data_IF_775026944803
#
_entry.id   IF_775026944803
#
_cell.length_a   1.000
_cell.length_b   1.000
_cell.length_c   1.000
_cell.angle_alpha   90.00
_cell.angle_beta   90.00
_cell.angle_gamma   90.00
#
_symmetry.space_group_name_H-M   'P 1'
#
loop_
_entity.id
_entity.type
_entity.pdbx_description
1 polymer ?
#
# COMPACT_ATOMS: atom_id res chain seq x y z
N UNK A 1 21.46 1.52 -87.53
CA UNK A 1 20.30 0.62 -87.76
C UNK A 1 19.73 0.28 -86.33
N UNK A 2 18.59 0.72 -86.22
CA UNK A 2 16.95 0.13 -86.41
C UNK A 2 16.58 -0.15 -84.93
N UNK A 3 15.70 0.86 -84.63
CA UNK A 3 14.73 0.55 -83.87
C UNK A 3 14.88 -0.28 -82.45
N UNK A 4 14.01 -0.59 -81.50
CA UNK A 4 12.31 0.11 -80.92
C UNK A 4 12.07 0.62 -79.81
N UNK A 5 11.04 1.00 -79.90
CA UNK A 5 10.11 1.35 -78.69
C UNK A 5 9.66 0.61 -78.36
N UNK A 6 9.24 0.72 -76.90
CA UNK A 6 7.51 1.34 -76.29
C UNK A 6 7.63 1.32 -74.76
N UNK A 7 7.04 1.97 -74.30
CA UNK A 7 6.12 2.26 -73.19
C UNK A 7 5.86 1.08 -72.11
N UNK A 8 6.30 1.11 -71.23
CA UNK A 8 5.34 0.68 -69.79
C UNK A 8 5.28 1.56 -68.91
N UNK A 9 4.55 2.55 -68.88
CA UNK A 9 3.54 3.33 -67.67
C UNK A 9 3.05 1.94 -66.95
N UNK A 10 3.62 1.86 -65.58
CA UNK A 10 2.88 1.02 -64.45
C UNK A 10 2.28 1.79 -63.93
N UNK A 11 1.37 1.78 -63.21
CA UNK A 11 0.49 2.35 -61.84
C UNK A 11 1.36 2.03 -60.68
N UNK A 12 1.36 2.93 -60.13
CA UNK A 12 2.19 3.14 -58.26
C UNK A 12 1.07 3.31 -57.83
N UNK A 13 0.44 2.14 -57.02
CA UNK A 13 -0.49 2.55 -56.12
C UNK A 13 0.02 3.12 -54.95
N UNK A 14 -1.03 4.59 -55.19
CA UNK A 14 -0.62 5.39 -53.70
C UNK A 14 -0.90 4.54 -52.50
N UNK A 15 0.29 3.74 -51.39
CA UNK A 15 -0.47 3.52 -50.63
C UNK A 15 -0.73 5.07 -49.54
N UNK A 16 -2.08 4.96 -49.14
CA UNK A 16 -2.20 5.64 -48.22
C UNK A 16 -2.13 5.00 -46.79
N UNK A 17 -0.82 5.55 -46.06
CA UNK A 17 -0.37 5.02 -44.92
C UNK A 17 -1.72 5.78 -43.93
N UNK A 18 -2.29 4.77 -43.29
CA UNK A 18 -3.31 5.53 -42.70
C UNK A 18 -2.54 5.73 -41.06
N UNK A 19 -1.68 6.49 -40.76
CA UNK A 19 -1.37 7.00 -39.47
C UNK A 19 -2.39 6.32 -38.63
N UNK A 20 -3.01 5.49 -37.49
CA UNK A 20 -3.85 5.22 -36.55
C UNK A 20 -2.85 5.74 -35.67
N UNK A 21 -2.75 7.26 -35.24
CA UNK A 21 -2.21 7.87 -34.17
C UNK A 21 -3.49 6.52 -32.68
N UNK A 22 -2.33 5.57 -32.23
CA UNK A 22 -3.08 4.87 -30.84
C UNK A 22 -2.47 6.56 -29.71
N UNK A 23 -3.40 6.97 -29.79
CA UNK A 23 -3.42 8.25 -28.58
C UNK A 23 -3.68 6.83 -27.36
N UNK A 24 -2.11 6.70 -27.15
CA UNK A 24 -1.26 6.70 -25.45
C UNK A 24 -2.39 7.38 -24.50
N UNK A 25 -3.25 6.95 -23.81
CA UNK A 25 -3.14 8.15 -22.51
C UNK A 25 -2.44 8.21 -22.07
N UNK A 26 -2.46 10.03 -22.24
CA UNK A 26 -1.02 10.85 -21.67
C UNK A 26 -0.71 10.35 -20.19
N UNK A 27 0.17 10.21 -19.63
CA UNK A 27 -0.02 10.51 -18.23
C UNK A 27 0.14 11.24 -17.97
N UNK A 28 -0.91 11.85 -16.85
CA UNK A 28 -1.35 13.07 -16.47
C UNK A 28 -0.08 13.62 -15.93
N UNK A 29 0.92 13.93 -16.13
CA UNK A 29 1.93 14.33 -14.95
C UNK A 29 0.97 15.72 -14.17
N UNK A 30 0.84 14.97 -12.81
CA UNK A 30 0.14 15.47 -12.10
C UNK A 30 0.71 16.94 -11.65
N UNK A 31 0.38 17.99 -12.23
CA UNK A 31 0.35 19.27 -11.89
C UNK A 31 1.25 19.73 -10.61
N UNK A 32 2.26 20.02 -10.23
CA UNK A 32 2.94 20.70 -8.23
C UNK A 32 2.30 21.56 -7.79
N UNK A 33 1.44 21.19 -6.87
CA UNK A 33 0.55 21.99 -6.13
C UNK A 33 1.10 23.28 -6.10
N UNK A 34 0.63 24.19 -6.51
CA UNK A 34 1.54 25.68 -6.62
C UNK A 34 2.26 26.11 -5.18
N UNK A 35 3.59 26.07 -5.04
CA UNK A 35 4.09 26.63 -3.58
C UNK A 35 4.54 25.77 -2.57
N UNK A 36 4.75 24.15 -3.15
CA UNK A 36 5.33 23.38 -2.47
C UNK A 36 6.73 22.99 -3.50
N UNK A 37 7.90 23.42 -2.62
CA UNK A 37 8.78 23.08 -3.10
C UNK A 37 9.89 21.73 -2.22
N UNK A 38 9.77 20.79 -3.00
CA UNK A 38 10.87 19.80 -2.66
C UNK A 38 11.78 19.13 -3.25
N UNK A 39 13.07 18.43 -2.80
CA UNK A 39 14.17 18.24 -3.39
C UNK A 39 13.90 16.27 -3.74
N UNK A 40 13.02 15.72 -3.09
CA UNK A 40 12.81 14.62 -3.54
C UNK A 40 12.28 13.83 -5.35
N UNK A 41 12.66 12.92 -5.80
CA UNK A 41 12.73 12.81 -6.97
C UNK A 41 11.24 12.28 -7.31
N UNK A 42 10.44 11.76 -6.60
CA UNK A 42 9.47 10.96 -6.84
C UNK A 42 8.39 11.32 -5.19
N UNK A 43 6.91 11.61 -5.15
CA UNK A 43 6.18 11.92 -3.48
C UNK A 43 5.09 11.69 -3.80
N UNK A 44 4.27 11.29 -2.53
CA UNK A 44 3.34 10.90 -2.63
C UNK A 44 2.57 12.09 -1.21
N UNK A 45 1.54 12.43 -1.00
CA UNK A 45 0.46 12.85 -0.08
C UNK A 45 -0.99 12.03 0.22
N UNK A 46 -1.14 11.41 0.68
CA UNK A 46 -2.72 11.07 0.75
C UNK A 46 -3.22 11.23 2.25
N UNK A 47 -4.66 11.53 1.91
CA UNK A 47 -5.61 11.41 3.32
C UNK A 47 -5.50 9.88 3.63
N UNK A 48 -5.26 9.17 4.67
CA UNK A 48 -5.21 7.84 5.34
C UNK A 48 -6.44 7.26 5.48
N UNK A 49 -7.73 7.77 5.65
CA UNK A 49 -9.03 7.32 5.77
C UNK A 49 -9.40 7.13 4.46
N UNK A 50 -9.18 7.83 4.14
CA UNK A 50 -9.83 8.34 2.43
C UNK A 50 -9.24 7.63 1.27
N UNK A 51 -7.48 7.89 1.24
CA UNK A 51 -6.86 7.71 -0.13
C UNK A 51 -6.77 8.40 -0.92
N UNK A 52 -7.24 9.61 -0.77
CA UNK A 52 -7.26 10.69 -1.47
C UNK A 52 -6.03 11.38 -1.45
N UNK A 53 -5.62 11.50 -2.89
CA UNK A 53 -4.34 12.24 -3.22
C UNK A 53 -4.20 14.03 -2.97
N UNK A 54 -3.22 14.18 -2.11
CA UNK A 54 -3.32 15.82 -1.89
C UNK A 54 -2.23 16.33 -2.74
N UNK A 55 -1.43 15.39 -2.73
CA UNK A 55 -0.30 16.13 -3.28
C UNK A 55 0.58 14.59 -4.21
N UNK A 56 1.42 14.87 -5.54
CA UNK A 56 2.30 13.81 -6.09
C UNK A 56 2.84 14.49 -7.48
N UNK A 57 4.11 13.89 -7.06
CA UNK A 57 5.03 14.30 -8.05
C UNK A 57 5.81 13.06 -8.35
N UNK A 58 5.87 12.93 -9.83
CA UNK A 58 6.07 12.02 -10.25
C UNK A 58 5.91 10.50 -9.04
N UNK A 59 4.90 10.05 -9.08
CA UNK A 59 4.19 9.40 -7.91
C UNK A 59 4.28 8.04 -8.18
N UNK A 60 4.33 7.59 -9.87
CA UNK A 60 4.31 6.07 -10.40
C UNK A 60 5.78 5.76 -10.75
N UNK A 61 6.38 6.89 -11.14
CA UNK A 61 7.91 6.13 -11.20
C UNK A 61 8.63 5.34 -10.42
N UNK A 62 9.67 3.95 -10.94
CA UNK A 62 9.82 3.17 -10.20
C UNK A 62 11.42 3.60 -9.73
N UNK A 63 11.36 3.75 -8.62
CA UNK A 63 12.83 3.90 -7.89
C UNK A 63 13.11 2.98 -6.90
N UNK A 64 14.58 3.07 -6.47
CA UNK A 64 14.91 2.08 -5.85
C UNK A 64 14.37 2.44 -3.58
N UNK A 65 13.78 1.71 -3.34
CA UNK A 65 13.18 2.25 -2.15
C UNK A 65 14.08 2.55 -0.53
N UNK A 66 15.31 1.89 -0.99
CA UNK A 66 16.52 1.68 0.58
C UNK A 66 15.27 1.02 1.42
N UNK A 67 15.75 1.31 2.55
CA UNK A 67 15.08 0.44 3.83
C UNK A 67 13.85 0.90 4.15
N UNK A 68 12.78 1.54 2.81
CA UNK A 68 11.64 1.80 3.25
C UNK A 68 11.11 0.41 3.00
N UNK A 69 11.78 -0.39 2.21
CA UNK A 69 11.10 -2.03 1.92
C UNK A 69 11.03 -2.94 3.59
N UNK A 70 11.40 -2.46 4.55
CA UNK A 70 11.19 -2.99 6.10
C UNK A 70 9.87 -3.47 6.25
N UNK A 71 8.59 -2.33 5.36
CA UNK A 71 7.60 -1.81 6.00
C UNK A 71 6.79 -3.63 5.04
N UNK A 72 7.12 -3.77 4.06
CA UNK A 72 6.80 -5.04 3.46
C UNK A 72 7.34 -6.27 4.23
N UNK A 73 8.67 -6.12 4.52
CA UNK A 73 9.49 -7.41 5.60
C UNK A 73 8.33 -7.45 6.82
N UNK A 74 7.84 -6.53 7.27
CA UNK A 74 7.27 -6.31 8.82
C UNK A 74 5.89 -6.70 8.87
N UNK A 75 5.14 -5.86 7.43
CA UNK A 75 4.14 -6.68 7.48
C UNK A 75 3.76 -7.96 7.08
N UNK A 76 4.76 -8.82 6.27
CA UNK A 76 4.69 -10.15 5.97
C UNK A 76 5.21 -11.18 7.14
N UNK A 77 5.76 -10.43 8.21
CA UNK A 77 5.97 -11.13 9.04
C UNK A 77 5.16 -11.45 10.45
N UNK A 78 4.33 -10.06 9.95
CA UNK A 78 3.31 -10.38 11.49
C UNK A 78 1.63 -10.50 10.94
N UNK A 79 1.74 -11.11 9.21
CA UNK A 79 1.18 -11.83 9.37
C UNK A 79 0.70 -13.51 9.36
N UNK A 80 2.01 -13.46 9.11
CA UNK A 80 2.74 -15.31 8.75
C UNK A 80 3.18 -15.92 10.19
N UNK A 81 3.77 -14.82 11.35
CA UNK A 81 3.79 -15.57 12.55
C UNK A 81 3.39 -14.76 13.50
N UNK A 82 3.74 -15.13 14.80
CA UNK A 82 3.60 -15.22 16.41
C UNK A 82 4.69 -14.28 16.36
N UNK A 83 4.44 -12.86 17.57
CA UNK A 83 5.71 -12.48 17.80
C UNK A 83 6.53 -13.15 19.01
N UNK A 84 5.93 -13.91 19.48
CA UNK A 84 6.76 -14.99 20.46
C UNK A 84 7.51 -15.98 19.78
N UNK A 85 7.59 -16.35 18.35
CA UNK A 85 7.87 -17.13 17.16
C UNK A 85 9.55 -16.81 17.73
N UNK A 86 10.38 -17.31 17.46
CA UNK A 86 11.71 -17.78 17.89
C UNK A 86 12.51 -18.19 16.62
N UNK A 87 13.48 -17.27 15.88
CA UNK A 87 13.90 -17.71 14.47
C UNK A 87 15.57 -17.78 14.68
N UNK A 88 16.04 -19.06 13.83
CA UNK A 88 17.19 -19.53 14.10
C UNK A 88 18.27 -18.44 13.28
N UNK A 89 19.22 -18.08 13.44
CA UNK A 89 20.49 -16.95 12.72
C UNK A 89 21.25 -18.02 11.88
N UNK A 90 20.68 -17.31 10.97
CA UNK A 90 21.95 -18.04 9.69
C UNK A 90 23.32 -17.37 9.83
N UNK A 91 24.12 -18.19 9.29
CA UNK A 91 25.30 -17.75 8.66
C UNK A 91 25.10 -16.65 7.28
N UNK A 92 24.59 -16.72 6.87
CA UNK A 92 23.56 -15.48 6.18
C UNK A 92 23.37 -14.19 6.64
N UNK A 93 22.51 -14.19 7.47
CA UNK A 93 21.59 -13.12 8.48
C UNK A 93 23.13 -12.24 9.38
N UNK A 94 23.58 -13.51 10.03
CA UNK A 94 25.15 -12.42 10.65
C UNK A 94 25.92 -11.88 9.87
N UNK A 95 26.12 -12.42 8.08
CA UNK A 95 27.14 -11.80 7.45
C UNK A 95 26.53 -10.75 6.62
N UNK A 96 25.56 -10.36 6.71
CA UNK A 96 24.65 -9.53 5.61
C UNK A 96 25.44 -7.96 6.42
N UNK A 97 25.36 -6.70 5.22
CA UNK A 97 26.16 -5.46 5.20
C UNK A 97 24.99 -4.69 6.50
N UNK A 98 26.22 -3.89 6.88
CA UNK A 98 24.68 -2.80 7.46
C UNK A 98 23.76 -1.90 7.45
N UNK A 99 23.06 -1.29 8.19
CA UNK A 99 22.48 -1.36 9.51
C UNK A 99 22.85 -2.92 9.93
N UNK A 100 22.66 -2.80 11.36
CA UNK A 100 23.01 -4.55 12.01
C UNK A 100 22.47 -4.16 13.82
N UNK A 101 21.90 -5.05 13.81
CA UNK A 101 22.02 -5.46 15.70
C UNK A 101 22.69 -6.15 15.72
N UNK A 102 23.73 -6.73 15.00
CA UNK A 102 24.35 -7.59 15.19
C UNK A 102 24.25 -8.83 15.57
N UNK A 103 23.35 -9.54 15.57
CA UNK A 103 23.15 -11.01 14.98
C UNK A 103 23.81 -12.06 15.23
N UNK A 104 24.38 -13.13 16.15
CA UNK A 104 25.78 -13.90 15.72
C UNK A 104 25.11 -15.35 15.20
N UNK A 105 25.32 -16.26 14.46
CA UNK A 105 25.23 -17.37 13.59
C UNK A 105 24.94 -18.64 15.18
N UNK A 106 23.50 -19.16 14.82
CA UNK A 106 23.06 -19.68 15.82
C UNK A 106 22.55 -19.43 16.99
N UNK A 107 22.66 -18.26 17.13
CA UNK A 107 21.48 -17.37 18.00
C UNK A 107 19.89 -17.70 17.43
N UNK A 108 19.29 -17.69 18.78
CA UNK A 108 17.76 -17.93 18.53
C UNK A 108 17.12 -16.29 18.93
N UNK A 109 16.29 -15.72 18.11
CA UNK A 109 15.67 -14.47 18.41
C UNK A 109 13.97 -14.82 18.39
N UNK A 110 13.53 -13.84 18.76
CA UNK A 110 12.10 -13.90 19.32
C UNK A 110 11.81 -12.42 17.99
N UNK A 111 10.90 -13.02 17.53
CA UNK A 111 10.10 -12.22 16.54
C UNK A 111 10.39 -10.85 16.40
N UNK A 112 9.12 -10.54 17.44
CA UNK A 112 9.43 -9.39 18.18
C UNK A 112 10.16 -8.19 18.35
N UNK A 113 11.66 -8.95 19.27
CA UNK A 113 12.87 -8.55 19.07
C UNK A 113 13.37 -8.13 17.82
N UNK A 114 13.28 -8.76 16.49
CA UNK A 114 13.75 -8.67 15.58
C UNK A 114 13.61 -7.83 14.88
N UNK A 115 11.96 -7.34 15.14
CA UNK A 115 11.08 -6.66 14.06
C UNK A 115 11.55 -4.96 14.66
N UNK A 116 11.73 -5.02 16.23
CA UNK A 116 12.04 -3.86 16.66
C UNK A 116 13.56 -3.47 16.26
N UNK A 117 14.51 -4.44 16.13
CA UNK A 117 15.60 -3.82 15.47
C UNK A 117 15.41 -3.73 14.31
N UNK A 118 14.43 -4.01 13.13
CA UNK A 118 14.29 -4.11 11.77
C UNK A 118 13.41 -2.45 11.57
N UNK A 119 12.90 -2.33 12.17
CA UNK A 119 11.91 -1.21 11.74
C UNK A 119 12.64 0.44 12.89
N UNK A 120 13.47 0.33 13.81
CA UNK A 120 13.77 1.43 14.82
C UNK A 120 15.69 1.35 13.63
N UNK A 121 15.90 0.85 14.43
CA UNK A 121 17.75 0.30 13.89
C UNK A 121 17.73 0.55 12.43
N UNK A 122 16.59 -0.30 11.99
CA UNK A 122 16.75 -0.27 10.13
C UNK A 122 17.89 -1.68 10.00
N UNK A 123 17.88 -2.38 11.02
CA UNK A 123 19.03 -3.88 11.10
C UNK A 123 18.68 -4.69 9.71
N UNK A 124 19.27 -5.08 9.04
CA UNK A 124 19.36 -5.39 7.54
C UNK A 124 19.56 -7.07 8.27
N UNK A 125 20.92 -7.39 9.19
CA UNK A 125 21.12 -9.08 9.60
C UNK A 125 19.33 -9.31 10.16
N UNK A 126 18.52 -8.58 11.09
CA UNK A 126 17.49 -9.18 11.93
C UNK A 126 16.62 -8.94 10.28
N UNK A 127 16.33 -8.42 9.22
CA UNK A 127 15.35 -8.57 8.59
C UNK A 127 15.67 -9.72 7.29
N UNK A 128 17.29 -9.93 7.57
CA UNK A 128 17.35 -11.46 6.98
C UNK A 128 16.95 -12.72 7.78
N UNK A 129 17.04 -12.42 9.20
CA UNK A 129 16.34 -13.77 9.99
C UNK A 129 15.12 -13.59 9.57
N UNK A 130 14.14 -12.46 10.05
CA UNK A 130 12.81 -12.38 9.66
C UNK A 130 12.48 -13.36 8.30
N UNK A 131 13.18 -13.09 7.15
CA UNK A 131 12.89 -13.83 6.06
C UNK A 131 13.20 -15.17 6.28
N UNK A 132 14.69 -15.91 6.63
CA UNK A 132 14.61 -17.15 6.43
C UNK A 132 13.65 -17.56 7.70
N UNK A 133 13.43 -17.01 9.09
CA UNK A 133 12.58 -17.70 9.35
C UNK A 133 10.96 -17.83 9.42
N UNK A 134 10.84 -16.81 8.06
CA UNK A 134 9.71 -17.01 7.55
C UNK A 134 9.10 -17.63 6.59
N UNK A 135 9.97 -17.57 5.57
CA UNK A 135 9.63 -18.79 4.60
C UNK A 135 10.99 -19.30 4.07
N UNK A 136 11.59 -19.63 5.20
CA UNK A 136 12.69 -20.76 5.00
C UNK A 136 14.04 -20.02 3.80
N UNK A 137 14.19 -19.43 3.53
CA UNK A 137 15.12 -18.51 2.09
C UNK A 137 14.84 -17.04 1.96
N UNK A 138 15.75 -16.36 1.82
CA UNK A 138 15.48 -14.50 0.86
C UNK A 138 14.83 -15.01 -0.09
N UNK A 139 15.02 -15.74 -0.87
CA UNK A 139 14.23 -15.34 -2.28
C UNK A 139 12.68 -16.16 -1.83
N UNK A 140 12.18 -16.88 -1.35
CA UNK A 140 10.80 -17.34 -0.74
C UNK A 140 10.66 -16.37 -0.31
N UNK A 141 10.82 -15.34 0.42
CA UNK A 141 10.67 -14.52 1.20
C UNK A 141 10.05 -13.16 0.38
N UNK A 142 11.03 -12.82 -0.77
CA UNK A 142 11.03 -11.66 -1.40
C UNK A 142 9.48 -12.31 -2.38
N UNK A 143 9.24 -13.81 -2.97
CA UNK A 143 8.51 -13.89 -3.44
C UNK A 143 6.77 -13.65 -2.89
N UNK A 144 7.18 -13.85 -1.53
CA UNK A 144 5.86 -13.44 -0.64
C UNK A 144 5.58 -12.02 -0.95
N UNK A 145 6.69 -11.36 -0.87
CA UNK A 145 6.94 -9.82 -0.66
C UNK A 145 6.05 -9.32 -2.21
N UNK A 146 6.49 -9.80 -3.03
CA UNK A 146 5.93 -9.79 -4.30
C UNK A 146 4.54 -9.93 -4.43
N UNK A 147 4.23 -11.22 -4.63
CA UNK A 147 2.73 -11.39 -3.94
C UNK A 147 1.84 -10.57 -3.70
N UNK A 148 2.32 -10.60 -1.88
CA UNK A 148 1.44 -9.23 -1.20
C UNK A 148 1.57 -7.83 -1.61
N UNK A 149 2.63 -7.31 -2.50
CA UNK A 149 2.28 -6.31 -3.20
C UNK A 149 1.47 -6.53 -4.46
N UNK A 150 1.45 -7.61 -5.04
CA UNK A 150 -0.10 -7.53 -6.14
C UNK A 150 -1.35 -7.36 -5.37
N UNK A 151 -1.44 -8.26 -4.42
CA UNK A 151 -2.62 -8.37 -3.25
C UNK A 151 -2.71 -7.06 -2.80
N UNK A 152 -2.40 -6.06 -2.18
CA UNK A 152 -2.31 -4.49 -2.15
C UNK A 152 -2.62 -3.71 -3.40
N UNK A 153 -2.56 -4.28 -4.36
CA UNK A 153 -2.88 -3.57 -5.62
C UNK A 153 -1.44 -2.88 -5.78
N UNK A 154 -0.35 -2.41 -5.37
CA UNK A 154 1.12 -2.46 -5.19
C UNK A 154 1.67 -2.61 -6.27
N UNK A 155 1.05 -2.64 -7.74
CA UNK A 155 1.86 -3.19 -9.14
C UNK A 155 2.95 -3.02 -9.82
N UNK A 156 3.57 -1.90 -9.59
CA UNK A 156 4.74 -1.38 -10.45
C UNK A 156 5.92 -1.39 -8.85
N UNK A 157 6.00 -2.09 -8.44
CA UNK A 157 6.70 -2.33 -7.64
C UNK A 157 7.52 -4.29 -7.48
N UNK A 158 8.83 -4.51 -7.02
CA UNK A 158 9.14 -5.70 -6.95
C UNK A 158 10.37 -5.89 -6.19
N UNK A 159 10.28 -6.87 -5.10
CA UNK A 159 11.34 -6.85 -4.32
C UNK A 159 12.27 -8.47 -4.53
N UNK A 160 13.71 -7.66 -4.29
CA UNK A 160 14.16 -9.47 -4.13
C UNK A 160 15.10 -9.63 -2.80
N UNK A 161 15.36 -8.42 -2.06
CA UNK A 161 15.35 -8.79 -0.56
C UNK A 161 14.61 -8.16 0.40
N UNK A 162 14.73 -8.50 1.48
CA UNK A 162 14.13 -8.06 3.17
C UNK A 162 14.34 -6.61 3.46
N UNK A 163 15.63 -5.99 2.87
CA UNK A 163 15.97 -4.86 3.85
C UNK A 163 16.60 -3.79 2.86
N UNK A 164 15.92 -3.43 1.64
CA UNK A 164 16.11 -2.79 0.98
C UNK A 164 17.62 -2.07 0.14
N UNK A 165 18.59 -3.07 0.59
CA UNK A 165 20.21 -2.37 -0.33
C UNK A 165 20.08 -2.74 -1.49
N UNK A 166 20.65 -2.28 -2.34
CA UNK A 166 20.65 -1.66 -3.78
C UNK A 166 21.05 -3.26 -4.41
N UNK A 167 20.02 -3.66 -5.25
CA UNK A 167 19.55 -4.93 -5.94
C UNK A 167 19.28 -4.58 -8.05
N UNK A 168 19.51 -5.26 -8.54
CA UNK A 168 18.78 -5.54 -9.60
C UNK A 168 17.10 -5.70 -9.42
N UNK A 169 16.56 -4.81 -10.10
CA UNK A 169 15.11 -5.31 -10.11
C UNK A 169 14.44 -5.11 -8.90
N UNK A 170 15.27 -4.03 -8.25
CA UNK A 170 14.57 -4.13 -6.71
C UNK A 170 13.90 -2.61 -6.46
N UNK A 171 12.82 -2.26 -6.74
CA UNK A 171 11.91 -0.94 -6.61
C UNK A 171 10.59 -0.77 -6.49
N UNK A 172 10.27 0.50 -6.44
CA UNK A 172 9.03 0.54 -6.10
C UNK A 172 8.58 2.58 -6.50
N UNK A 173 7.60 2.18 -6.34
CA UNK A 173 6.87 3.95 -6.74
C UNK A 173 6.37 4.19 -5.52
N UNK A 174 6.08 6.13 -5.58
CA UNK A 174 5.95 6.33 -4.42
C UNK A 174 4.41 6.39 -3.68
N UNK A 175 3.91 5.92 -4.55
CA UNK A 175 2.33 5.81 -4.34
C UNK A 175 1.59 4.25 -4.22
N UNK A 176 3.06 2.96 -4.79
CA UNK A 176 3.02 1.60 -3.86
C UNK A 176 3.52 1.82 -2.73
N UNK A 177 4.22 2.36 -2.20
CA UNK A 177 4.92 2.08 -1.01
C UNK A 177 3.80 3.02 -0.23
N UNK A 178 3.36 3.97 -0.65
CA UNK A 178 2.17 4.96 0.38
C UNK A 178 0.99 3.92 0.71
N UNK A 179 0.42 3.10 -0.41
CA UNK A 179 -0.21 2.17 0.01
C UNK A 179 0.11 0.61 0.52
N UNK A 180 1.43 0.25 0.67
CA UNK A 180 1.84 -0.62 1.59
C UNK A 180 1.63 -0.53 2.94
N UNK A 181 2.16 1.21 2.90
CA UNK A 181 2.72 1.70 4.07
C UNK A 181 1.16 1.78 4.60
N UNK A 182 0.03 2.13 4.04
CA UNK A 182 -1.46 2.33 4.49
C UNK A 182 -2.10 1.28 5.22
N UNK A 183 -2.06 -0.18 4.10
CA UNK A 183 -2.01 -1.13 4.22
C UNK A 183 -1.39 -2.11 5.84
N UNK A 184 0.25 -1.42 6.03
CA UNK A 184 1.03 -2.07 7.04
C UNK A 184 0.32 -1.07 8.42
N UNK A 185 -0.35 -0.14 8.08
CA UNK A 185 -0.68 0.51 9.62
C UNK A 185 -2.06 0.01 9.87
N UNK A 186 -2.88 -0.87 8.85
CA UNK A 186 -3.72 -1.60 9.73
C UNK A 186 -3.30 -2.16 10.99
N UNK A 187 -2.37 -2.97 11.14
CA UNK A 187 -1.39 -3.72 11.93
C UNK A 187 -1.07 -3.44 13.15
N UNK A 188 -1.93 -3.01 14.56
CA UNK A 188 -1.63 -2.38 15.44
C UNK A 188 -0.12 -2.45 15.89
N UNK A 189 0.64 -3.44 15.75
CA UNK A 189 1.88 -3.96 16.11
C UNK A 189 2.90 -3.19 15.38
N UNK A 190 2.62 -3.20 14.35
CA UNK A 190 3.24 -2.54 13.34
C UNK A 190 3.22 -1.11 13.80
N UNK A 191 2.13 -0.39 14.09
CA UNK A 191 2.49 1.06 14.73
C UNK A 191 2.50 1.17 15.79
N UNK A 192 2.82 0.38 16.41
CA UNK A 192 3.39 0.85 17.94
C UNK A 192 5.20 0.43 17.61
N UNK A 193 5.74 -0.42 17.14
CA UNK A 193 6.88 -0.64 16.88
C UNK A 193 7.91 0.39 16.22
N UNK A 194 6.83 1.01 15.13
CA UNK A 194 7.58 1.61 14.17
C UNK A 194 7.16 3.25 14.72
N UNK A 195 6.71 3.30 15.60
CA UNK A 195 6.07 4.36 16.53
C UNK A 195 7.04 4.58 17.67
N UNK A 196 7.70 3.75 18.20
CA UNK A 196 8.46 3.69 19.02
C UNK A 196 9.78 4.42 18.89
N UNK A 197 10.24 5.39 19.86
CA UNK A 197 11.35 6.61 19.54
C UNK A 197 12.73 5.65 19.51
N UNK A 198 12.62 4.92 21.07
CA UNK A 198 13.69 4.32 21.45
C UNK A 198 13.61 2.76 22.33
N UNK A 199 14.11 1.69 22.13
CA UNK A 199 13.88 0.52 22.49
C UNK A 199 14.91 -0.31 23.14
N UNK A 200 15.17 -1.01 24.47
CA UNK A 200 16.39 -1.69 24.82
C UNK A 200 15.72 -3.43 24.31
N UNK A 201 16.63 -3.67 23.86
CA UNK A 201 16.55 -5.48 23.51
C UNK A 201 17.46 -6.15 24.19
N UNK A 202 17.01 -7.30 24.92
CA UNK A 202 18.20 -7.54 25.15
C UNK A 202 18.28 -9.49 23.94
N UNK A 203 19.60 -9.73 23.95
CA UNK A 203 19.90 -11.15 22.84
C UNK A 203 20.00 -12.06 24.01
N UNK A 204 19.75 -13.29 23.45
CA UNK A 204 19.51 -14.44 23.59
C UNK A 204 20.87 -14.97 24.89
N UNK A 205 21.73 -14.08 24.73
CA UNK A 205 23.01 -14.80 25.60
C UNK A 205 23.34 -13.49 26.65
N UNK A 206 22.04 -12.28 26.72
CA UNK A 206 21.90 -11.52 28.10
C UNK A 206 22.65 -10.37 27.74
N UNK A 207 22.87 -10.11 26.22
CA UNK A 207 23.39 -8.54 25.86
C UNK A 207 22.24 -7.52 25.00
N UNK A 208 22.54 -6.66 26.29
CA UNK A 208 21.47 -5.60 25.45
C UNK A 208 21.93 -4.68 24.45
N UNK A 209 21.02 -4.68 23.48
CA UNK A 209 21.29 -3.63 22.54
C UNK A 209 20.40 -2.27 22.71
N UNK A 210 20.81 -1.29 22.43
CA UNK A 210 19.88 0.08 22.81
C UNK A 210 19.66 0.42 21.39
N UNK A 211 18.20 0.70 20.89
CA UNK A 211 17.63 1.06 19.42
C UNK A 211 17.09 2.72 19.45
N UNK A 212 17.68 3.17 18.77
CA UNK A 212 17.03 4.46 18.46
C UNK A 212 16.75 4.37 16.98
N UNK A 213 14.88 4.85 16.98
CA UNK A 213 14.37 5.08 15.91
C UNK A 213 14.90 6.21 14.66
N UNK A 214 15.14 5.77 13.35
CA UNK A 214 15.64 6.50 12.40
C UNK A 214 14.94 7.55 12.06
N UNK A 215 13.33 7.10 12.12
CA UNK A 215 12.49 8.64 12.21
C UNK A 215 12.79 9.46 13.01
N UNK A 216 13.45 11.14 12.64
CA UNK A 216 13.47 12.02 13.18
C UNK A 216 12.46 12.73 13.32
N UNK A 217 11.50 12.60 12.83
CA UNK A 217 10.32 13.16 12.44
C UNK A 217 9.57 12.87 13.99
N UNK A 218 9.98 11.78 14.65
CA UNK A 218 8.90 10.93 15.90
C UNK A 218 9.55 12.39 16.84
N UNK A 219 8.46 13.00 17.58
CA UNK A 219 8.63 13.58 18.69
C UNK A 219 9.49 15.13 18.24
N UNK A 220 9.59 15.59 16.96
CA UNK A 220 10.00 16.72 16.33
C UNK A 220 9.17 17.13 15.63
N UNK A 221 8.57 16.75 14.86
CA UNK A 221 7.61 17.21 14.00
C UNK A 221 5.79 17.37 14.48
N UNK A 222 4.92 17.49 14.76
CA UNK A 222 3.90 17.82 15.47
C UNK A 222 2.94 16.86 14.82
N UNK A 223 2.66 15.81 15.27
CA UNK A 223 1.08 14.92 15.20
C UNK A 223 1.95 13.68 14.20
N UNK A 224 3.47 13.68 14.53
CA UNK A 224 3.84 12.17 13.68
C UNK A 224 3.83 11.13 14.01
N UNK A 225 2.81 10.37 14.20
CA UNK A 225 2.74 9.12 14.58
C UNK A 225 3.83 7.87 14.40
N UNK A 226 4.00 7.68 13.36
CA UNK A 226 5.39 6.52 12.59
C UNK A 226 5.52 6.47 11.39
N UNK A 227 6.64 5.93 11.02
CA UNK A 227 7.15 5.86 9.71
C UNK A 227 8.95 5.35 9.34
N UNK A 228 8.85 4.76 8.27
CA UNK A 228 9.91 4.59 8.15
C UNK A 228 11.13 5.00 7.06
N UNK A 229 12.50 5.20 7.06
CA UNK A 229 13.63 5.96 6.80
C UNK A 229 14.31 5.26 5.79
N UNK A 230 15.00 5.48 5.09
CA UNK A 230 15.98 4.63 4.30
C UNK A 230 17.25 4.87 3.13
N UNK A 231 18.35 4.82 3.30
CA UNK A 231 19.22 5.67 2.26
C UNK A 231 19.99 4.42 1.96
N UNK A 232 20.48 4.14 0.47
CA UNK A 232 21.31 3.87 0.13
C UNK A 232 22.21 4.83 -1.00
N UNK A 233 23.22 5.16 -1.53
CA UNK A 233 23.97 5.29 -2.74
C UNK A 233 22.82 5.95 -4.14
N UNK A 234 22.42 4.99 -4.55
CA UNK A 234 21.54 4.31 -5.27
C UNK A 234 19.96 5.20 -5.18
N UNK A 235 19.66 4.78 -4.30
CA UNK A 235 18.11 5.49 -4.09
C UNK A 235 18.16 6.55 -3.42
N UNK A 236 19.34 7.76 -2.85
CA UNK A 236 19.26 8.38 -2.24
C UNK A 236 18.33 8.60 -0.70
N UNK A 237 18.20 9.70 -0.18
CA UNK A 237 17.00 9.62 0.95
C UNK A 237 15.54 9.09 0.51
N UNK A 238 14.97 8.33 1.52
CA UNK A 238 13.66 7.63 1.10
C UNK A 238 12.96 7.83 2.46
N UNK A 239 11.62 7.84 2.67
CA UNK A 239 10.85 7.93 3.60
C UNK A 239 9.40 7.75 3.31
N UNK A 240 8.78 7.07 4.60
CA UNK A 240 7.14 6.83 4.09
C UNK A 240 6.79 7.01 5.85
N UNK A 241 5.45 7.72 5.97
CA UNK A 241 5.13 8.03 7.32
C UNK A 241 3.57 8.22 7.48
N UNK A 242 3.02 8.32 8.52
CA UNK A 242 2.10 8.90 9.12
C UNK A 242 1.66 9.94 9.98
N UNK A 243 0.93 10.85 9.98
CA UNK A 243 0.79 11.90 11.07
C UNK A 243 -0.61 12.20 11.34
N UNK A 244 -0.53 13.18 11.95
CA UNK A 244 -1.98 13.35 12.72
C UNK A 244 -2.18 14.70 13.32
N UNK A 245 -3.28 15.08 13.02
CA UNK A 245 -3.86 16.77 13.33
C UNK A 245 -5.11 17.56 13.30
N UNK A 246 -5.96 17.37 14.34
CA UNK A 246 -7.16 17.97 14.55
C UNK A 246 -7.89 16.66 14.05
N UNK A 247 -7.62 15.48 13.88
CA UNK A 247 -8.56 14.53 13.52
C UNK A 247 -8.44 13.62 12.45
N UNK A 248 -7.51 14.35 10.98
CA UNK A 248 -7.06 14.50 10.17
C UNK A 248 -5.73 13.44 10.19
N UNK A 249 -5.87 12.66 9.52
CA UNK A 249 -4.36 11.77 9.31
C UNK A 249 -3.85 11.59 7.72
N UNK A 250 -2.82 11.98 7.66
CA UNK A 250 -2.46 12.50 6.61
C UNK A 250 -1.04 10.87 6.08
N UNK A 251 -0.71 10.18 4.61
CA UNK A 251 0.27 9.47 4.72
C UNK A 251 1.30 10.17 3.37
N UNK A 252 2.30 10.77 3.85
CA UNK A 252 3.80 10.67 3.16
C UNK A 252 4.64 10.14 2.38
N UNK A 253 4.90 9.71 1.22
CA UNK A 253 6.03 8.73 1.33
C UNK A 253 6.78 10.27 -0.16
N UNK A 254 7.95 9.87 -0.09
CA UNK A 254 9.19 10.89 -0.56
C UNK A 254 10.36 9.81 -0.56
N UNK A 255 10.85 9.66 -2.28
CA UNK A 255 11.80 8.80 -2.49
C UNK A 255 12.94 10.00 -3.63
N UNK A 256 14.28 9.57 -3.72
CA UNK A 256 15.26 10.23 -3.85
C UNK A 256 15.31 11.56 -3.55
N UNK A 257 15.09 11.91 -1.82
CA UNK A 257 15.35 13.39 -1.62
C UNK A 257 16.62 13.72 -1.72
N UNK A 258 17.30 14.83 -1.02
CA UNK A 258 18.54 15.37 -0.52
C UNK A 258 17.92 15.39 0.92
N UNK A 259 16.80 16.04 1.50
CA UNK A 259 16.13 15.88 2.30
C UNK A 259 15.07 15.56 3.04
N UNK A 260 14.55 13.96 2.98
CA UNK A 260 13.59 13.33 2.87
C UNK A 260 12.93 14.13 4.31
N UNK A 261 13.36 14.12 5.54
CA UNK A 261 12.00 14.62 6.36
C UNK A 261 12.14 16.01 6.59
N UNK A 262 12.88 17.21 5.44
CA UNK A 262 12.13 18.49 5.49
C UNK A 262 11.42 18.32 4.56
N UNK A 263 11.47 17.62 3.40
CA UNK A 263 10.53 17.41 2.38
C UNK A 263 8.90 16.91 3.10
N UNK A 264 9.07 15.81 3.59
CA UNK A 264 7.82 15.26 4.27
C UNK A 264 7.21 16.25 5.21
N UNK A 265 8.04 16.50 5.89
CA UNK A 265 7.37 17.84 6.77
C UNK A 265 6.73 19.05 5.98
N UNK A 266 7.43 19.46 4.80
CA UNK A 266 6.41 20.81 4.04
C UNK A 266 5.69 19.81 3.29
N UNK A 267 5.27 18.88 2.93
CA UNK A 267 4.04 17.97 2.56
C UNK A 267 2.93 17.53 3.26
N UNK A 268 3.80 17.35 4.62
CA UNK A 268 2.40 17.52 6.09
C UNK A 268 1.96 18.51 6.33
N UNK A 269 2.89 19.12 6.01
CA UNK A 269 2.39 20.80 6.53
C UNK A 269 1.48 21.59 5.00
N UNK A 270 1.80 21.30 4.13
CA UNK A 270 0.56 21.68 2.72
C UNK A 270 -0.93 20.74 3.00
N UNK A 271 -0.49 19.56 3.46
CA UNK A 271 -2.14 18.63 3.42
C UNK A 271 -2.65 19.25 4.34
N UNK A 272 -2.09 19.53 5.61
CA UNK A 272 -2.47 20.09 7.59
C UNK A 272 -3.06 21.42 6.93
N UNK A 273 -2.76 22.59 6.38
CA UNK A 273 -3.41 23.62 5.67
C UNK A 273 -4.14 23.86 4.97
N UNK A 274 -4.33 22.66 3.65
CA UNK A 274 -5.38 22.13 2.97
C UNK A 274 -6.20 21.88 3.08
N UNK A 275 -7.31 22.97 3.26
CA UNK A 275 -9.07 22.30 3.66
C UNK A 275 -8.68 21.36 2.65
N UNK A 276 -9.41 19.76 2.87
CA UNK A 276 -9.74 18.87 1.75
C UNK A 276 -10.77 19.55 1.03
N UNK A 277 -10.17 20.86 0.44
CA UNK A 277 -11.34 20.91 -0.83
C UNK A 277 -11.44 19.09 -1.58
N UNK A 278 -12.94 18.74 -1.18
CA UNK A 278 -12.74 17.02 -2.01
C UNK A 278 -12.77 17.20 -3.31
N UNK A 279 -12.17 16.87 -4.14
CA UNK A 279 -11.89 16.07 -5.24
C UNK A 279 -13.25 16.11 -5.89
N UNK A 280 -14.00 15.66 -5.12
CA UNK A 280 -15.25 15.05 -5.25
C UNK A 280 -16.71 16.12 -4.61
N UNK A 281 -16.50 17.59 -4.01
CA UNK A 281 -17.42 18.43 -4.07
C UNK A 281 -17.60 19.04 -5.42
N UNK A 282 -16.69 19.21 -6.45
CA UNK A 282 -16.69 19.43 -7.77
C UNK A 282 -17.46 18.33 -8.98
N UNK A 283 -17.55 17.26 -8.07
CA UNK A 283 -18.55 15.91 -9.02
C UNK A 283 -19.59 16.15 -8.33
N UNK A 284 -19.84 16.38 -6.94
CA UNK A 284 -21.19 16.74 -6.33
C UNK A 284 -22.18 17.18 -7.31
N UNK A 285 -21.70 18.18 -8.07
CA UNK A 285 -22.61 19.19 -9.06
C UNK A 285 -23.52 18.86 -10.02
N UNK A 286 -22.19 17.65 -10.94
CA UNK A 286 -22.37 17.02 -12.05
C UNK A 286 -23.25 15.27 -12.36
N UNK A 287 -23.52 14.63 -10.60
CA UNK A 287 -24.08 13.19 -11.10
C UNK A 287 -24.68 12.70 -9.85
N UNK A 288 -26.12 12.78 -9.92
CA UNK A 288 -26.59 11.95 -8.87
C UNK A 288 -26.08 10.64 -8.73
N UNK A 289 -26.61 10.11 -7.18
CA UNK A 289 -26.23 9.23 -6.74
C UNK A 289 -26.74 7.77 -7.54
N UNK A 290 -27.74 8.33 -8.17
CA UNK A 290 -29.28 6.98 -9.17
C UNK A 290 -28.36 6.73 -10.66
N UNK A 291 -27.38 7.80 -10.72
CA UNK A 291 -26.74 7.19 -12.40
C UNK A 291 -25.76 5.91 -12.70
N UNK A 292 -25.06 5.56 -11.37
CA UNK A 292 -24.57 4.26 -11.34
C UNK A 292 -25.05 3.08 -11.33
N UNK A 293 -25.23 2.30 -12.78
CA UNK A 293 -26.40 0.93 -12.34
C UNK A 293 -25.54 0.24 -11.93
N UNK A 294 -26.11 -0.55 -10.93
CA UNK A 294 -25.61 -1.73 -10.06
C UNK A 294 -25.33 -2.56 -11.57
N UNK A 295 -23.64 -2.71 -11.65
CA UNK A 295 -23.16 -4.39 -11.29
C UNK A 295 -24.01 -5.33 -11.15
N UNK A 296 -23.93 -6.59 -12.16
CA UNK A 296 -24.94 -7.49 -11.25
C UNK A 296 -24.50 -8.56 -10.34
N UNK A 297 -25.12 -8.57 -9.58
CA UNK A 297 -24.92 -9.15 -7.72
C UNK A 297 -23.48 -10.10 -8.18
N UNK A 298 -22.83 -10.39 -9.30
CA UNK A 298 -21.61 -11.27 -8.76
C UNK A 298 -20.19 -11.12 -9.02
N UNK A 299 -20.55 -9.68 -9.71
CA UNK A 299 -18.81 -9.06 -10.01
C UNK A 299 -18.84 -7.40 -10.21
N UNK A 300 -18.05 -7.01 -9.20
CA UNK A 300 -17.99 -5.54 -9.05
C UNK A 300 -16.82 -5.11 -7.90
N UNK A 301 -17.16 -3.64 -7.26
CA UNK A 301 -15.91 -3.08 -6.51
C UNK A 301 -17.36 -3.06 -5.51
N UNK A 302 -16.89 -3.87 -4.06
CA UNK A 302 -17.59 -3.46 -3.10
C UNK A 302 -17.74 -2.92 -2.29
N UNK A 303 -17.82 -2.07 -1.11
CA UNK A 303 -17.60 -1.53 0.12
C UNK A 303 -18.24 -1.97 1.35
N UNK A 304 -17.25 -2.29 2.09
CA UNK A 304 -17.33 -3.01 3.07
C UNK A 304 -17.73 -2.00 4.27
N UNK A 305 -18.89 -1.60 4.54
CA UNK A 305 -18.94 0.05 5.39
C UNK A 305 -19.10 -0.26 7.45
N UNK A 306 -19.01 -1.55 7.55
CA UNK A 306 -18.81 -2.07 8.81
C UNK A 306 -18.41 -3.65 8.76
N UNK A 307 -18.48 -3.88 9.87
CA UNK A 307 -18.32 -5.58 10.68
C UNK A 307 -18.49 -5.38 11.77
N UNK A 308 -19.77 -6.16 12.40
CA UNK A 308 -20.54 -6.47 13.91
C UNK A 308 -20.30 -7.93 14.01
N UNK A 309 -20.32 -8.66 15.51
CA UNK A 309 -20.43 -9.80 16.07
C UNK A 309 -22.18 -9.92 16.61
N UNK A 310 -23.02 -9.09 16.55
CA UNK A 310 -24.22 -9.03 16.54
C UNK A 310 -24.93 -8.56 15.48
N UNK A 311 -26.15 -9.18 14.96
CA UNK A 311 -26.88 -8.97 13.94
C UNK A 311 -27.63 -7.78 14.14
N UNK A 312 -28.05 -7.21 14.88
CA UNK A 312 -28.95 -6.15 14.96
C UNK A 312 -28.51 -4.71 14.69
N UNK A 313 -27.54 -5.02 15.36
CA UNK A 313 -26.53 -3.80 14.94
C UNK A 313 -26.09 -3.60 13.40
N UNK A 314 -25.91 -4.81 12.78
CA UNK A 314 -25.68 -4.79 12.22
C UNK A 314 -27.07 -4.41 10.54
N UNK A 315 -28.09 -5.24 10.92
CA UNK A 315 -29.27 -4.88 10.61
C UNK A 315 -29.79 -3.13 10.56
N UNK A 316 -29.37 -2.88 11.96
CA UNK A 316 -29.37 -1.16 11.94
C UNK A 316 -28.92 -0.34 10.78
N UNK A 317 -27.46 -0.37 11.15
CA UNK A 317 -26.87 0.26 9.85
C UNK A 317 -27.21 0.02 8.20
N UNK A 318 -27.96 -1.65 8.22
CA UNK A 318 -28.12 -1.39 6.47
C UNK A 318 -29.31 -0.76 6.63
N UNK A 319 -30.55 -0.51 7.32
CA UNK A 319 -31.69 -0.20 7.14
C UNK A 319 -31.14 1.51 6.91
N UNK A 320 -30.67 2.01 7.72
CA UNK A 320 -30.11 3.58 7.89
C UNK A 320 -29.49 3.74 6.76
N UNK A 321 -28.45 2.82 5.99
CA UNK A 321 -27.93 2.96 4.74
C UNK A 321 -28.94 2.54 3.37
N UNK A 322 -29.78 1.71 3.71
CA UNK A 322 -30.76 1.57 2.16
C UNK A 322 -31.91 3.13 2.60
N UNK A 323 -32.26 3.45 3.49
CA UNK A 323 -33.02 4.79 3.96
C UNK A 323 -32.57 6.21 3.21
N UNK A 324 -31.39 5.97 3.20
CA UNK A 324 -30.34 7.23 2.63
C UNK A 324 -29.88 6.87 1.25
N UNK A 325 -30.31 5.80 0.42
CA UNK A 325 -30.24 5.32 -1.28
C UNK A 325 -29.52 4.77 -1.02
N UNK A 326 -28.62 4.09 -0.77
CA UNK A 326 -27.41 3.03 -0.68
C UNK A 326 -27.68 1.58 -0.93
N UNK A 327 -27.64 1.11 -1.97
CA UNK A 327 -27.54 -0.46 -1.99
C UNK A 327 -26.59 -1.25 -1.28
N UNK A 328 -27.19 -1.21 0.39
CA UNK A 328 -26.83 -2.18 0.92
C UNK A 328 -27.24 -3.46 1.12
N UNK A 329 -26.51 -4.13 1.54
CA UNK A 329 -26.60 -5.83 2.45
C UNK A 329 -26.12 -6.37 3.57
N UNK A 330 -26.03 -7.64 3.98
CA UNK A 330 -25.49 -8.09 4.96
C UNK A 330 -25.06 -9.16 4.85
N UNK A 331 -23.74 -10.09 4.73
CA UNK A 331 -23.04 -10.50 4.49
C UNK A 331 -22.59 -11.64 6.10
N UNK A 332 -23.18 -12.63 5.99
CA UNK A 332 -22.65 -13.72 7.02
C UNK A 332 -21.34 -13.70 6.84
N UNK A 333 -20.47 -14.13 7.93
CA UNK A 333 -19.16 -14.95 7.51
C UNK A 333 -18.76 -15.19 8.86
N UNK A 334 -18.41 -16.96 8.42
CA UNK A 334 -18.04 -17.23 9.92
C UNK A 334 -16.46 -17.72 9.98
N UNK A 335 -16.14 -17.28 11.35
CA UNK A 335 -14.67 -17.41 11.74
C UNK A 335 -14.06 -18.46 12.37
N UNK A 336 -14.80 -19.46 12.13
CA UNK A 336 -14.67 -20.80 12.97
C UNK A 336 -14.95 -20.62 14.89
N UNK A 337 -13.55 -20.79 15.49
CA UNK A 337 -13.26 -20.67 16.86
C UNK A 337 -13.81 -18.62 17.07
N UNK A 338 -13.47 -17.86 16.38
CA UNK A 338 -13.81 -16.69 16.63
C UNK A 338 -15.01 -16.16 16.07
N UNK A 339 -16.24 -17.10 16.02
CA UNK A 339 -17.63 -16.77 15.95
C UNK A 339 -17.84 -16.22 14.67
N UNK A 340 -19.41 -15.89 14.79
CA UNK A 340 -20.09 -15.39 13.54
C UNK A 340 -19.66 -13.70 13.17
N UNK A 341 -19.27 -12.96 12.16
CA UNK A 341 -19.10 -11.75 11.72
C UNK A 341 -20.39 -11.16 10.66
N UNK A 342 -20.80 -10.50 11.10
CA UNK A 342 -21.72 -9.62 10.34
C UNK A 342 -21.69 -8.15 9.57
N UNK A 343 -21.07 -8.50 8.40
CA UNK A 343 -20.11 -7.40 7.50
C UNK A 343 -21.37 -6.73 6.47
N UNK A 344 -21.77 -5.44 6.74
CA UNK A 344 -22.66 -4.23 6.22
C UNK A 344 -21.86 -4.06 5.18
N UNK A 345 -22.46 -4.31 3.56
CA UNK A 345 -21.59 -3.75 2.20
C UNK A 345 -22.54 -3.22 1.63
N UNK A 346 -21.93 -2.16 0.68
CA UNK A 346 -22.16 -1.23 0.02
C UNK A 346 -22.28 -1.53 -1.62
N UNK A 347 -23.25 -1.53 -2.67
CA UNK A 347 -22.77 -1.79 -3.93
C UNK A 347 -22.31 -3.20 -4.73
N UNK A 348 -22.54 -3.04 -5.79
CA UNK A 348 -21.87 -3.87 -6.56
C UNK A 348 -21.16 -2.58 -7.84
N UNK A 349 -20.22 -2.21 -7.33
CA UNK A 349 -19.74 -1.13 -8.54
C UNK A 349 -18.71 -1.36 -10.19
N UNK A 350 -19.73 -1.48 -11.31
CA UNK A 350 -18.70 -1.74 -12.48
C UNK A 350 -17.15 -1.13 -12.54
N UNK A 351 -17.00 0.64 -11.96
CA UNK A 351 -15.81 1.00 -11.98
C UNK A 351 -15.77 1.19 -10.25
N UNK A 352 -14.30 1.13 -10.13
CA UNK A 352 -13.63 1.53 -8.88
C UNK A 352 -13.90 3.21 -8.39
N UNK A 353 -14.05 3.87 -9.55
CA UNK A 353 -14.34 5.43 -9.07
C UNK A 353 -15.80 5.71 -7.85
N UNK A 354 -16.74 5.15 -8.74
CA UNK A 354 -18.27 4.95 -8.27
C UNK A 354 -17.60 4.39 -6.77
N UNK A 355 -17.14 3.17 -6.32
CA UNK A 355 -17.08 3.01 -5.16
C UNK A 355 -16.21 3.66 -4.19
N UNK A 356 -15.09 4.89 -4.97
CA UNK A 356 -14.46 5.43 -4.29
C UNK A 356 -15.35 6.52 -3.31
N UNK A 357 -16.61 7.27 -4.42
CA UNK A 357 -17.54 8.50 -4.49
C UNK A 357 -18.05 7.94 -3.15
N UNK A 358 -18.83 6.87 -3.22
CA UNK A 358 -19.55 6.25 -2.42
C UNK A 358 -19.07 5.84 -0.72
N UNK A 359 -17.61 5.28 -1.03
CA UNK A 359 -16.82 5.74 0.28
C UNK A 359 -17.16 6.43 0.55
N UNK A 360 -16.62 7.63 0.16
CA UNK A 360 -16.41 9.17 0.63
C UNK A 360 -17.76 9.77 1.98
N UNK A 361 -19.01 9.62 0.66
CA UNK A 361 -19.92 9.58 1.34
C UNK A 361 -20.06 8.64 2.86
N UNK A 362 -20.03 7.64 2.90
CA UNK A 362 -19.89 6.74 3.97
C UNK A 362 -19.10 7.65 5.11
N UNK A 363 -18.07 7.94 4.85
CA UNK A 363 -17.36 8.59 5.61
C UNK A 363 -17.86 9.90 6.12
N UNK A 364 -18.23 10.87 5.35
CA UNK A 364 -18.62 11.64 5.88
C UNK A 364 -19.82 12.07 6.48
N UNK A 365 -20.92 11.24 5.90
CA UNK A 365 -22.21 11.45 6.90
C UNK A 365 -22.46 10.23 7.54
N UNK A 366 -21.71 9.44 7.95
CA UNK A 366 -22.41 8.33 8.71
C UNK A 366 -20.90 8.15 9.43
N UNK A 367 -20.02 8.90 9.53
CA UNK A 367 -18.69 8.27 10.33
C UNK A 367 -18.00 7.21 10.18
N UNK A 368 -18.41 6.36 9.07
CA UNK A 368 -17.63 5.17 9.28
C UNK A 368 -16.66 5.03 8.55
N UNK A 369 -16.05 3.85 8.36
CA UNK A 369 -13.88 3.54 8.16
C UNK A 369 -14.68 2.21 6.97
N UNK A 370 -14.98 2.57 5.58
CA UNK A 370 -15.52 1.73 5.00
C UNK A 370 -14.43 1.24 4.12
N UNK A 371 -13.97 -0.23 3.78
CA UNK A 371 -12.90 -0.60 2.65
C UNK A 371 -13.71 -1.02 1.36
N UNK A 372 -12.74 -0.59 0.33
CA UNK A 372 -12.93 -1.85 -1.39
C UNK A 372 -12.18 -2.44 -1.23
N UNK A 373 -13.26 -3.49 -1.92
CA UNK A 373 -12.71 -4.64 -2.25
C UNK A 373 -13.52 -5.07 -3.62
N UNK A 374 -12.72 -6.41 -4.21
CA UNK A 374 -13.27 -6.30 -5.82
C UNK A 374 -13.65 -7.85 -6.00
N UNK A 375 -14.74 -8.19 -5.72
CA UNK A 375 -15.71 -9.36 -5.71
C UNK A 375 -16.02 -10.16 -6.63
N UNK A 376 -15.99 -11.25 -7.01
CA UNK A 376 -16.41 -12.60 -8.12
C UNK A 376 -16.77 -13.36 -7.60
N UNK A 377 -17.88 -14.18 -7.54
CA UNK A 377 -18.75 -14.92 -7.68
C UNK A 377 -17.94 -16.09 -7.77
N UNK A 378 -17.05 -17.02 -7.50
CA UNK A 378 -16.58 -18.59 -7.98
C UNK A 378 -17.89 -19.33 -8.26
N UNK A 379 -17.77 -19.53 -9.59
CA UNK A 379 -18.71 -20.44 -10.03
C UNK A 379 -19.02 -22.06 -9.74
N UNK A 380 -18.02 -22.32 -8.71
CA UNK A 380 -17.92 -23.67 -8.43
C UNK A 380 -18.18 -24.35 -7.42
N UNK A 381 -19.54 -24.04 -6.68
CA UNK A 381 -20.26 -24.74 -5.30
C UNK A 381 -21.63 -24.74 -5.60
N UNK A 382 -22.01 -25.21 -7.27
CA UNK A 382 -23.27 -26.23 -7.52
C UNK A 382 -23.64 -27.05 -8.48
N UNK A 383 -22.49 -27.85 -7.83
CA UNK A 383 -22.37 -29.30 -8.67
C UNK A 383 -22.28 -30.30 -7.59
N UNK A 384 -23.34 -30.47 -6.42
CA UNK A 384 -23.53 -32.02 -5.92
C UNK A 384 -24.76 -32.18 -4.87
N UNK A 385 -25.84 -32.25 -5.54
CA UNK A 385 -27.05 -32.86 -5.02
C UNK A 385 -27.99 -33.16 -6.38
N UNK A 386 -27.32 -34.25 -6.63
CA UNK A 386 -28.49 -35.14 -7.29
C UNK A 386 -29.24 -36.11 -6.44
N UNK A 387 -30.51 -36.24 -5.92
CA UNK A 387 -30.87 -37.48 -5.18
C UNK A 387 -31.18 -38.52 -6.16
N UNK A 388 -30.60 -39.67 -5.61
CA UNK A 388 -30.84 -41.00 -6.56
C UNK A 388 -32.19 -41.59 -6.02
N UNK A 389 -32.71 -41.78 -6.76
CA UNK A 389 -34.04 -42.76 -6.59
C UNK A 389 -33.48 -43.94 -6.45
#
# INVERSE_FOLDING_TARGET
MVFYTEQFRKLFPIIVVLCCHLIVPGFSEGRPAPGVYITARAAILIDAATGEVLFEKAADVPLPPASTTKVMTALIALEQKSLGTVMPVSKNASSTPPCKIYVRTNEQWPLDKLLYGTLLKSANDASVVIAEGTAGSVEKFADLMNRKAIEIGARRTHFVNPHGLDASRHYTTARDLALIFQYAGRQPVFRQISGTRTMSITNPRSRTVFLKNHNRLLGTYPGMLYGKSGYTSKAKRCFVGQASRGGRDLIVCVLGSQNHFKDAARLLDYGFKTEAEPRFAKLERDVSVTDAAPASKSRGFVIQAASFSDRARAADLHDTLITHGYPSFIETVSLGSDGTRYRVKVGYYTEREYAEKTRYRLVKDFNLRPLISFEQEDVQTKSAAQPGV
#
